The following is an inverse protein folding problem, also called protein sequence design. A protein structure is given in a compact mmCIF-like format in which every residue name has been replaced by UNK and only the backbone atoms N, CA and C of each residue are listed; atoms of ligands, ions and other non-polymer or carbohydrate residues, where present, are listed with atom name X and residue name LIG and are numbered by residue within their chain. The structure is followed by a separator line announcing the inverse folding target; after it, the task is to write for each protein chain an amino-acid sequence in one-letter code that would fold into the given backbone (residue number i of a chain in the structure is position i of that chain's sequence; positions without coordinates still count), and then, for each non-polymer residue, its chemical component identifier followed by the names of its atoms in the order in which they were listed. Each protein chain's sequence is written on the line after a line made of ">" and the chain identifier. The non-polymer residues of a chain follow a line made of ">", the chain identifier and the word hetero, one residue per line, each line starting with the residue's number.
data_IF_156656873285
#
_entry.id   IF_156656873285
#
_cell.length_a   1.000
_cell.length_b   1.000
_cell.length_c   1.000
_cell.angle_alpha   90.00
_cell.angle_beta   90.00
_cell.angle_gamma   90.00
#
_symmetry.space_group_name_H-M   'P 1'
#
loop_
_entity.id
_entity.type
_entity.pdbx_description
1 polymer ?
#
# COMPACT_ATOMS: atom_id res chain seq x y z
N UNK A 1 -12.86 -4.34 -7.86
CA UNK A 1 -11.35 -4.32 -7.43
C UNK A 1 -10.68 -6.03 -7.87
N UNK A 2 -9.99 -6.41 -8.37
CA UNK A 2 -9.12 -7.91 -7.91
C UNK A 2 -8.18 -7.64 -6.70
N UNK A 3 -8.61 -8.85 -6.01
CA UNK A 3 -7.70 -8.81 -4.75
C UNK A 3 -7.39 -10.15 -5.51
N UNK A 4 -5.72 -9.92 -5.13
CA UNK A 4 -4.59 -10.71 -5.66
C UNK A 4 -4.17 -11.48 -5.05
N UNK A 5 -4.40 -12.42 -4.06
CA UNK A 5 -4.21 -12.99 -2.54
C UNK A 5 -2.60 -13.76 -2.95
N UNK A 6 -1.76 -13.53 -3.39
CA UNK A 6 -0.87 -14.78 -3.55
C UNK A 6 0.24 -14.56 -2.40
N UNK A 7 0.11 -15.41 -1.36
CA UNK A 7 0.92 -15.86 -0.22
C UNK A 7 1.99 -15.97 -0.71
N UNK A 8 2.37 -16.75 -1.07
CA UNK A 8 4.36 -17.10 -2.04
C UNK A 8 4.54 -15.59 -2.36
N UNK A 9 4.41 -14.66 -3.10
CA UNK A 9 4.61 -13.49 -3.82
C UNK A 9 4.31 -12.61 -2.14
N UNK A 10 3.40 -11.97 -1.37
CA UNK A 10 3.73 -11.75 -0.51
C UNK A 10 4.66 -11.78 0.23
N UNK A 11 4.77 -13.31 0.86
CA UNK A 11 6.28 -13.81 1.93
C UNK A 11 7.43 -13.28 0.92
N UNK A 12 7.68 -13.21 0.20
CA UNK A 12 8.77 -12.79 -0.73
C UNK A 12 8.93 -11.24 -0.90
N UNK A 13 7.77 -10.35 -1.02
CA UNK A 13 8.23 -8.88 -0.72
C UNK A 13 8.18 -8.31 0.34
N UNK A 14 7.98 -9.30 1.60
CA UNK A 14 7.72 -8.99 2.94
C UNK A 14 9.31 -9.41 3.61
N UNK A 15 10.27 -10.05 2.77
CA UNK A 15 11.48 -10.02 2.88
C UNK A 15 12.23 -8.54 2.89
N UNK A 16 13.19 -8.35 4.57
CA UNK A 16 13.74 -7.49 4.69
C UNK A 16 14.17 -6.54 3.49
N UNK A 17 14.40 -5.51 3.27
CA UNK A 17 16.03 -4.24 2.54
C UNK A 17 16.99 -4.56 3.20
N UNK A 18 17.93 -4.52 3.20
CA UNK A 18 19.30 -4.50 4.05
C UNK A 18 19.79 -3.34 4.48
N UNK A 19 19.07 -2.51 4.03
CA UNK A 19 19.51 -1.31 4.39
C UNK A 19 18.08 -0.24 4.11
N UNK A 20 18.07 0.76 4.29
CA UNK A 20 16.99 2.06 4.15
C UNK A 20 17.74 2.51 2.91
N UNK A 21 18.95 2.80 2.68
CA UNK A 21 19.41 2.77 1.34
C UNK A 21 18.98 2.03 -0.17
N UNK A 22 18.92 1.07 0.81
CA UNK A 22 18.29 -0.12 -0.62
C UNK A 22 17.09 0.14 -0.86
N UNK A 23 16.41 0.53 0.23
CA UNK A 23 14.77 0.88 0.04
C UNK A 23 14.46 1.91 -0.33
N UNK A 24 15.32 2.95 -0.61
CA UNK A 24 15.15 4.57 -0.55
C UNK A 24 15.32 4.82 -2.33
N UNK A 25 16.18 3.73 -2.66
CA UNK A 25 16.71 3.20 -4.10
C UNK A 25 15.15 2.66 -4.79
N UNK A 26 14.90 1.45 -4.24
CA UNK A 26 13.50 0.57 -4.82
C UNK A 26 12.48 1.83 -4.66
N UNK A 27 12.24 2.68 -4.14
CA UNK A 27 11.14 3.48 -3.90
C UNK A 27 11.10 4.04 -4.94
N UNK A 28 12.41 4.95 -5.21
CA UNK A 28 12.67 5.75 -6.26
C UNK A 28 12.43 4.74 -7.81
N UNK A 29 12.93 3.79 -7.81
CA UNK A 29 12.80 2.98 -9.37
C UNK A 29 11.26 2.94 -9.45
N UNK A 30 10.89 2.69 -8.01
CA UNK A 30 9.25 2.29 -8.42
C UNK A 30 8.27 3.31 -8.11
N UNK A 31 8.88 4.12 -7.89
CA UNK A 31 7.85 6.39 -8.38
C UNK A 31 8.57 6.49 -10.22
N UNK A 32 9.10 6.11 -10.72
CA UNK A 32 9.58 6.21 -11.90
C UNK A 32 8.63 5.21 -12.93
N UNK A 33 8.49 3.82 -12.05
CA UNK A 33 7.52 3.71 -12.98
C UNK A 33 6.13 3.63 -12.72
N UNK A 34 5.72 4.14 -11.77
CA UNK A 34 4.44 4.54 -11.52
C UNK A 34 3.95 5.83 -12.15
N UNK A 35 5.02 6.72 -11.94
CA UNK A 35 5.12 8.31 -12.96
C UNK A 35 4.79 7.88 -14.58
N UNK A 36 5.19 6.81 -15.51
CA UNK A 36 5.49 6.16 -16.51
C UNK A 36 3.78 5.63 -16.91
N UNK A 37 3.80 4.85 -16.01
CA UNK A 37 2.21 4.19 -15.66
C UNK A 37 1.24 5.13 -16.16
N UNK A 38 0.73 6.58 -15.02
CA UNK A 38 -0.20 7.08 -15.06
C UNK A 38 -0.02 8.10 -16.18
N UNK A 39 1.09 8.25 -16.94
CA UNK A 39 0.61 9.27 -18.24
C UNK A 39 0.28 8.40 -19.84
N UNK A 40 0.74 7.15 -19.44
CA UNK A 40 0.01 5.63 -20.37
C UNK A 40 -1.59 5.89 -20.13
N UNK A 41 -1.88 5.16 -18.60
CA UNK A 41 -3.52 5.30 -18.67
C UNK A 41 -4.16 6.73 -18.59
N UNK A 42 -3.35 8.17 -18.85
CA UNK A 42 -4.06 8.92 -18.69
C UNK A 42 -4.94 9.51 -17.39
N UNK A 43 -3.92 9.30 -16.12
CA UNK A 43 -4.54 9.16 -14.55
C UNK A 43 -3.69 10.54 -14.25
N UNK A 44 -4.34 11.23 -13.94
CA UNK A 44 -4.14 12.81 -13.11
C UNK A 44 -3.60 13.03 -12.10
N UNK A 45 -4.30 12.10 -11.31
CA UNK A 45 -3.55 12.47 -9.51
C UNK A 45 -3.40 10.83 -9.18
N UNK A 46 -2.39 10.83 -8.69
CA UNK A 46 -2.19 9.43 -8.03
C UNK A 46 -1.54 9.43 -6.34
N UNK A 47 -1.80 8.66 -5.89
CA UNK A 47 -1.14 8.45 -4.55
C UNK A 47 -1.06 7.24 -4.07
N UNK A 48 0.41 6.79 -3.41
CA UNK A 48 0.66 5.23 -3.40
C UNK A 48 1.38 5.48 -1.59
N UNK A 49 1.10 4.54 -1.22
CA UNK A 49 1.38 4.44 0.10
C UNK A 49 2.33 2.77 -0.05
N UNK A 50 3.50 3.10 0.50
CA UNK A 50 4.05 1.94 0.74
C UNK A 50 4.98 1.57 1.78
N UNK A 51 4.45 0.40 2.48
CA UNK A 51 5.15 -0.20 3.56
C UNK A 51 5.47 -1.43 3.26
N UNK A 52 7.01 -1.20 4.37
CA UNK A 52 8.22 -2.63 3.33
C UNK A 52 8.82 -2.72 5.03
N UNK A 53 9.68 -3.76 5.57
CA UNK A 53 10.81 -3.86 6.60
C UNK A 53 12.00 -3.26 5.90
N UNK A 54 12.64 -2.65 7.08
CA UNK A 54 14.22 -2.74 6.50
C UNK A 54 14.94 -2.87 7.87
N UNK A 55 16.52 -3.19 7.36
CA UNK A 55 17.49 -3.65 8.36
C UNK A 55 17.84 -2.76 8.86
N UNK A 56 17.93 -2.62 10.09
CA UNK A 56 18.84 -1.24 10.77
C UNK A 56 19.95 -2.29 12.04
N UNK A 57 20.78 -1.25 12.68
CA UNK A 57 21.91 -1.58 13.50
C UNK A 57 21.24 -2.26 14.71
N UNK A 58 19.66 -1.73 14.97
CA UNK A 58 19.03 -2.40 16.14
C UNK A 58 17.94 -3.47 15.87
N UNK A 59 18.20 -4.23 14.58
CA UNK A 59 17.22 -5.13 14.50
C UNK A 59 16.06 -4.90 12.91
N UNK A 60 15.50 -5.54 12.82
CA UNK A 60 14.79 -5.24 11.59
C UNK A 60 13.21 -3.72 12.18
N UNK A 61 13.10 -3.06 11.20
CA UNK A 61 12.01 -1.86 11.47
C UNK A 61 11.24 -2.02 10.28
N UNK A 62 9.88 -1.35 10.47
CA UNK A 62 8.98 -1.29 9.14
C UNK A 62 9.50 0.33 8.81
N UNK A 63 9.14 0.56 7.58
CA UNK A 63 8.99 1.94 7.09
C UNK A 63 7.96 2.02 6.16
N UNK A 64 7.62 3.54 6.35
CA UNK A 64 6.04 3.65 5.50
C UNK A 64 7.11 4.83 5.03
N UNK A 65 6.08 5.21 3.38
CA UNK A 65 6.52 6.22 3.14
C UNK A 65 5.58 6.38 2.01
N UNK A 66 5.11 7.88 1.29
CA UNK A 66 3.89 8.12 0.52
C UNK A 66 4.91 8.60 -0.64
N UNK A 67 3.96 8.24 -1.70
CA UNK A 67 4.44 9.14 -3.28
C UNK A 67 3.16 9.68 -3.57
N UNK A 68 3.39 11.04 -4.29
CA UNK A 68 2.56 11.51 -4.66
C UNK A 68 2.61 11.78 -6.25
N UNK A 69 1.74 12.12 -7.02
CA UNK A 69 1.64 12.41 -8.44
C UNK A 69 0.67 13.20 -9.01
N UNK A 70 0.83 14.85 -9.35
CA UNK A 70 -0.31 15.26 -9.75
C UNK A 70 -0.30 16.30 -9.09
N UNK A 71 -1.62 17.03 -8.38
CA UNK A 71 -1.76 18.56 -7.55
C UNK A 71 -1.52 18.12 -6.44
N UNK A 72 -0.79 18.42 -5.96
CA UNK A 72 -0.18 18.17 -4.69
C UNK A 72 -1.10 19.01 -3.36
N UNK A 73 -1.74 19.70 -3.64
CA UNK A 73 -3.23 20.44 -3.02
C UNK A 73 -4.65 18.81 -3.19
N UNK A 74 -4.78 17.82 -3.37
CA UNK A 74 -5.27 17.31 -3.60
C UNK A 74 -4.71 15.89 -2.75
N UNK A 75 -3.45 15.99 -2.33
CA UNK A 75 -2.54 14.84 -1.60
C UNK A 75 -3.51 14.21 -0.67
N UNK A 76 -3.86 15.13 0.77
CA UNK A 76 -4.10 15.01 1.57
C UNK A 76 -6.13 14.51 1.77
N UNK A 77 -6.84 15.23 0.75
CA UNK A 77 -8.15 14.83 0.46
C UNK A 77 -8.04 13.18 0.24
N UNK A 78 -6.89 12.90 -1.11
CA UNK A 78 -7.00 11.84 -2.14
C UNK A 78 -6.45 10.58 -0.53
N UNK A 79 -5.64 10.77 0.71
CA UNK A 79 -5.51 9.82 1.43
C UNK A 79 -6.22 9.82 2.24
N UNK A 80 -7.12 10.99 2.71
CA UNK A 80 -8.30 10.85 3.89
C UNK A 80 -9.49 10.23 3.27
N UNK A 81 -9.75 10.23 2.04
CA UNK A 81 -10.46 9.27 1.32
C UNK A 81 -10.25 7.73 1.29
N UNK A 82 -9.17 7.66 0.66
CA UNK A 82 -8.65 6.27 0.60
C UNK A 82 -8.88 5.69 1.99
N UNK A 83 -8.28 6.33 3.24
CA UNK A 83 -8.50 5.76 4.63
C UNK A 83 -10.03 5.55 5.03
N UNK A 84 -10.76 6.56 4.51
CA UNK A 84 -11.76 6.91 4.96
C UNK A 84 -12.76 5.09 4.00
N UNK A 85 -12.49 5.10 2.41
CA UNK A 85 -12.52 3.73 2.16
C UNK A 85 -12.52 2.68 2.85
N UNK A 86 -11.29 2.42 3.05
CA UNK A 86 -10.66 0.66 3.84
C UNK A 86 -11.27 0.68 5.21
N UNK A 87 -11.72 1.36 6.09
CA UNK A 87 -12.38 1.57 7.15
C UNK A 87 -13.72 1.06 6.74
N UNK A 88 -14.45 1.29 6.08
CA UNK A 88 -15.70 1.17 5.46
C UNK A 88 -15.93 -0.39 5.24
N UNK A 89 -14.50 -0.78 4.19
CA UNK A 89 -14.17 -2.36 3.74
C UNK A 89 -14.09 -3.03 4.87
N UNK A 90 -13.25 -2.46 6.16
CA UNK A 90 -12.90 -3.38 6.59
C UNK A 90 -14.47 -3.66 7.99
N UNK A 91 -14.89 -2.70 8.35
CA UNK A 91 -16.23 -3.02 8.75
C UNK A 91 -17.34 -4.00 7.99
N UNK A 92 -17.02 -3.96 6.92
CA UNK A 92 -18.43 -4.95 6.10
C UNK A 92 -17.68 -6.44 6.21
N UNK A 93 -16.39 -6.48 5.85
CA UNK A 93 -15.95 -7.66 6.21
C UNK A 93 -16.25 -8.18 7.60
N UNK A 94 -15.68 -7.29 9.00
CA UNK A 94 -16.04 -8.15 10.05
C UNK A 94 -17.44 -8.58 10.25
N UNK A 95 -18.39 -7.64 9.52
CA UNK A 95 -19.84 -7.92 9.91
C UNK A 95 -20.32 -9.55 8.98
N UNK A 96 -19.54 -9.43 8.06
CA UNK A 96 -19.50 -10.91 7.51
C UNK A 96 -19.53 -11.85 8.10
N UNK A 97 -18.57 -11.87 8.42
CA UNK A 97 -17.95 -12.58 9.44
C UNK A 97 -18.12 -13.03 10.44
N UNK A 98 -19.15 -12.03 11.64
CA UNK A 98 -20.05 -12.37 12.37
C UNK A 98 -20.90 -12.51 12.01
N UNK A 99 -21.66 -12.22 11.02
CA UNK A 99 -22.75 -12.92 10.59
C UNK A 99 -22.61 -14.50 9.95
N UNK A 100 -21.62 -14.70 9.50
CA UNK A 100 -21.41 -16.42 9.09
C UNK A 100 -21.15 -16.93 10.68
N UNK A 101 -20.52 -16.38 11.41
CA UNK A 101 -20.25 -17.31 12.94
C UNK A 101 -21.41 -17.47 13.46
N UNK A 102 -22.93 -16.46 13.25
CA UNK A 102 -24.14 -16.68 13.88
C UNK A 102 -25.12 -17.91 13.40
N UNK A 103 -24.71 -17.79 11.99
CA UNK A 103 -25.79 -19.11 11.25
C UNK A 103 -25.36 -20.30 12.05
N UNK A 104 -26.65 -21.01 12.53
CA UNK A 104 -26.85 -22.52 13.00
C UNK A 104 -26.31 -23.57 11.40
N UNK A 105 -25.42 -24.53 12.34
CA UNK A 105 -25.54 -25.40 11.30
C UNK A 105 -27.16 -26.09 10.43
#
# INVERSE_FOLDING_TARGET
>A
MRRENNRGLYRELNKPFTSLGEFDAAVTQFSDVVRAARVTAKLPDVYVIICASAQVTDGETQVITGLHFGNELLAEGLTAWAYGKEQAEHRELIGRMLAAKKAPA
#
